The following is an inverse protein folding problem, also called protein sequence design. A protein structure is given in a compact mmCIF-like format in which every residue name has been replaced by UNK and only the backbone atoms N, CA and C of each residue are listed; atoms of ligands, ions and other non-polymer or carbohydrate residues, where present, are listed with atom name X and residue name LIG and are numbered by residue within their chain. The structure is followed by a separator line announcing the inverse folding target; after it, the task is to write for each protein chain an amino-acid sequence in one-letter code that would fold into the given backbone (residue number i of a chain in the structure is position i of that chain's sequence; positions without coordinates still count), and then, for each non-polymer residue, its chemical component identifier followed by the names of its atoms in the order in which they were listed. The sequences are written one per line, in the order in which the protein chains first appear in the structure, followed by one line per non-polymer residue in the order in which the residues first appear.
data_IF_175198500287
#
_entry.id   IF_175198500287
#
_cell.length_a   1.000
_cell.length_b   1.000
_cell.length_c   1.000
_cell.angle_alpha   90.00
_cell.angle_beta   90.00
_cell.angle_gamma   90.00
#
_symmetry.space_group_name_H-M   'P 1'
#
loop_
_entity.id
_entity.type
_entity.pdbx_description
1 polymer ?
#
# COMPACT_ATOMS: atom_id res chain seq x y z
N UNK A 1 8.83 -15.70 9.78
CA UNK A 1 7.62 -15.47 8.34
C UNK A 1 8.03 -14.96 7.41
N UNK A 2 8.38 -15.88 6.31
CA UNK A 2 8.99 -14.95 5.58
C UNK A 2 7.65 -15.26 3.89
N UNK A 3 7.81 -14.18 3.34
CA UNK A 3 6.32 -14.37 2.40
C UNK A 3 5.93 -13.24 2.15
N UNK A 4 5.09 -13.19 1.16
CA UNK A 4 4.25 -12.10 0.53
C UNK A 4 3.51 -11.56 1.38
N UNK A 5 3.01 -10.42 1.21
CA UNK A 5 2.31 -9.60 2.20
C UNK A 5 1.29 -8.72 1.53
N UNK A 6 -0.08 -8.69 2.09
CA UNK A 6 -1.05 -7.99 1.90
C UNK A 6 -1.63 -7.50 2.43
N UNK A 7 -1.60 -6.05 2.73
CA UNK A 7 -2.20 -5.29 4.40
C UNK A 7 -3.47 -4.71 3.75
N UNK A 8 -4.59 -4.55 4.51
CA UNK A 8 -5.48 -3.47 4.10
C UNK A 8 -6.46 -3.31 5.57
N UNK A 9 -6.65 -2.10 5.63
CA UNK A 9 -7.71 -1.80 6.85
C UNK A 9 -9.11 -0.91 6.20
N UNK A 10 -9.13 -1.30 4.78
CA UNK A 10 -10.43 -0.90 4.24
C UNK A 10 -11.15 -1.87 3.89
N UNK A 11 -12.56 -1.52 3.63
CA UNK A 11 -13.56 -2.81 3.01
C UNK A 11 -13.07 -3.31 1.60
N UNK A 12 -13.01 -4.74 1.41
CA UNK A 12 -12.55 -5.40 0.43
C UNK A 12 -14.30 -5.51 -0.61
N UNK A 13 -14.02 -5.28 -1.97
CA UNK A 13 -15.60 -5.32 -2.62
C UNK A 13 -15.12 -6.48 -2.96
N UNK A 14 -16.67 -7.27 -3.96
CA UNK A 14 -16.61 -8.42 -4.44
C UNK A 14 -15.68 -8.35 -5.72
N UNK A 15 -15.42 -7.35 -6.57
CA UNK A 15 -14.46 -6.96 -7.27
C UNK A 15 -13.36 -7.11 -6.87
N UNK A 16 -12.56 -6.47 -6.01
CA UNK A 16 -11.55 -6.46 -5.14
C UNK A 16 -11.01 -8.10 -4.97
N UNK A 17 -12.06 -8.54 -4.03
CA UNK A 17 -11.66 -9.70 -3.90
C UNK A 17 -11.38 -11.34 -5.50
N UNK A 18 -12.32 -10.63 -6.04
CA UNK A 18 -12.26 -11.68 -7.62
C UNK A 18 -11.06 -11.51 -8.56
N UNK A 19 -10.49 -9.90 -8.09
CA UNK A 19 -9.44 -10.21 -9.23
C UNK A 19 -7.77 -10.54 -7.62
N UNK A 20 -8.04 -10.97 -6.69
CA UNK A 20 -7.09 -11.32 -5.45
C UNK A 20 -7.43 -12.80 -5.69
N UNK A 21 -8.29 -13.29 -6.28
CA UNK A 21 -8.45 -14.39 -6.47
C UNK A 21 -7.63 -15.41 -7.16
N UNK A 22 -7.74 -14.82 -8.45
CA UNK A 22 -6.66 -14.56 -9.96
C UNK A 22 -5.68 -14.67 -9.67
N UNK A 23 -5.02 -13.28 -8.86
CA UNK A 23 -3.19 -13.12 -8.31
C UNK A 23 -3.27 -14.44 -7.56
N UNK A 24 -4.04 -14.91 -6.72
CA UNK A 24 -3.32 -16.06 -5.56
C UNK A 24 -3.18 -17.38 -6.88
N UNK A 25 -4.15 -17.67 -7.54
CA UNK A 25 -4.17 -18.83 -8.43
C UNK A 25 -3.11 -18.95 -9.58
N UNK A 26 -2.63 -17.44 -10.04
CA UNK A 26 -1.71 -17.47 -10.45
C UNK A 26 -0.40 -17.22 -9.80
N UNK A 27 0.17 -16.95 -8.65
CA UNK A 27 0.65 -17.42 -7.68
C UNK A 27 0.87 -18.56 -7.26
N UNK A 28 -0.15 -19.56 -7.31
CA UNK A 28 -0.30 -20.92 -6.88
C UNK A 28 0.29 -21.76 -8.52
N UNK A 29 -0.09 -21.26 -9.43
CA UNK A 29 -0.16 -22.57 -10.16
C UNK A 29 0.58 -21.67 -11.45
N UNK A 30 1.78 -20.68 -11.33
CA UNK A 30 2.21 -20.03 -12.46
C UNK A 30 4.03 -19.73 -11.98
N UNK A 31 3.76 -19.29 -10.97
CA UNK A 31 4.79 -19.26 -9.92
C UNK A 31 5.77 -20.39 -8.86
N UNK A 32 5.10 -20.98 -8.65
CA UNK A 32 4.91 -22.24 -7.81
C UNK A 32 4.48 -23.68 -8.00
N UNK A 33 4.27 -23.97 -9.21
CA UNK A 33 3.23 -25.50 -9.33
C UNK A 33 3.64 -26.28 -8.37
N UNK A 34 4.50 -26.68 -7.97
CA UNK A 34 4.79 -27.98 -7.17
C UNK A 34 3.78 -28.53 -6.00
N UNK A 35 3.39 -26.43 -5.84
CA UNK A 35 2.48 -26.30 -4.40
C UNK A 35 1.23 -27.10 -4.75
N UNK A 36 0.53 -27.87 -5.97
CA UNK A 36 0.00 -28.52 -5.88
C UNK A 36 0.01 -29.73 -5.46
N UNK A 37 1.31 -30.61 -5.39
CA UNK A 37 1.64 -31.54 -5.03
C UNK A 37 0.85 -32.26 -3.40
N UNK A 38 1.03 -33.28 -3.50
CA UNK A 38 0.61 -33.64 -1.72
C UNK A 38 1.36 -33.39 -1.12
N UNK A 39 2.88 -33.66 -1.71
CA UNK A 39 4.36 -33.42 -1.30
C UNK A 39 5.43 -32.68 -1.88
N UNK A 40 5.08 -31.27 -1.74
CA UNK A 40 5.99 -30.67 -2.70
C UNK A 40 7.66 -30.34 -2.18
N UNK A 41 8.49 -30.79 -2.70
CA UNK A 41 9.90 -30.45 -1.89
C UNK A 41 10.38 -29.44 -1.67
N UNK A 42 9.66 -27.91 -1.99
CA UNK A 42 10.01 -26.56 -1.35
C UNK A 42 8.64 -26.22 -1.14
N UNK A 43 8.56 -25.70 0.08
CA UNK A 43 7.20 -25.54 0.87
C UNK A 43 7.06 -24.09 0.23
N UNK A 44 5.90 -23.65 -0.11
CA UNK A 44 5.47 -22.43 -0.92
C UNK A 44 5.41 -21.58 0.01
N UNK A 45 6.29 -20.52 -0.29
CA UNK A 45 6.26 -18.76 0.35
C UNK A 45 4.63 -18.23 0.34
N UNK A 46 4.09 -18.49 1.93
CA UNK A 46 2.55 -17.61 2.02
C UNK A 46 2.97 -16.33 1.38
N UNK A 47 1.58 -16.25 1.33
CA UNK A 47 0.11 -14.96 1.13
C UNK A 47 -0.08 -14.40 2.08
N UNK A 48 0.28 -13.57 3.19
CA UNK A 48 -0.21 -13.39 4.50
C UNK A 48 -0.81 -11.98 4.36
N UNK A 49 -2.19 -12.12 4.49
CA UNK A 49 -3.66 -11.55 4.54
C UNK A 49 -3.85 -10.39 5.85
N UNK A 50 -2.74 -9.47 6.48
CA UNK A 50 -3.09 -8.34 7.53
C UNK A 50 -5.00 -8.11 7.40
N UNK A 51 -5.61 -8.18 7.56
CA UNK A 51 -7.12 -7.47 7.79
C UNK A 51 -7.31 -7.05 9.09
N UNK A 52 -7.68 -6.00 8.93
CA UNK A 52 -7.83 -4.59 10.06
C UNK A 52 -9.44 -4.33 9.42
N UNK A 53 -9.91 -3.45 10.57
CA UNK A 53 -10.87 -2.51 10.56
C UNK A 53 -11.89 -2.89 9.71
N UNK A 54 -12.51 -2.34 8.92
CA UNK A 54 -13.94 -2.91 7.61
C UNK A 54 -13.22 -4.21 6.75
N UNK A 55 -12.17 -4.50 6.67
CA UNK A 55 -11.75 -5.79 6.17
C UNK A 55 -12.03 -6.71 6.88
N UNK A 56 -12.37 -6.58 8.01
CA UNK A 56 -13.01 -8.00 8.62
C UNK A 56 -14.30 -8.63 8.27
N UNK A 57 -14.86 -7.54 7.76
CA UNK A 57 -16.45 -8.10 7.37
C UNK A 57 -16.60 -9.10 6.11
N UNK A 58 -15.16 -9.17 5.18
CA UNK A 58 -15.21 -10.42 4.47
C UNK A 58 -15.41 -11.32 4.75
N UNK A 59 -15.79 -11.69 5.99
CA UNK A 59 -16.74 -12.86 6.94
C UNK A 59 -17.95 -13.25 6.99
N UNK A 60 -18.39 -11.86 7.01
CA UNK A 60 -19.94 -12.05 7.05
C UNK A 60 -20.38 -11.71 6.07
N UNK A 61 -20.11 -11.51 4.65
CA UNK A 61 -20.43 -10.95 3.27
C UNK A 61 -21.01 -11.85 2.97
N UNK A 62 -22.07 -12.40 1.95
CA UNK A 62 -22.57 -13.09 1.23
C UNK A 62 -21.91 -13.35 -0.41
N UNK A 63 -22.06 -12.02 -0.45
CA UNK A 63 -21.14 -11.67 -1.51
C UNK A 63 -19.77 -12.44 -1.51
N UNK A 64 -18.87 -12.52 -1.20
CA UNK A 64 -17.90 -12.30 -0.03
C UNK A 64 -17.33 -14.46 -0.39
N UNK A 65 -18.65 -14.89 -0.18
CA UNK A 65 -18.18 -16.66 0.50
C UNK A 65 -17.47 -17.05 -0.59
N UNK A 66 -17.77 -17.63 -1.75
CA UNK A 66 -17.57 -18.00 -3.19
C UNK A 66 -15.80 -17.37 -3.44
N UNK A 67 -15.29 -16.18 -2.72
CA UNK A 67 -14.19 -15.61 -3.02
C UNK A 67 -13.46 -16.57 -1.53
N UNK A 68 -13.60 -16.26 -0.71
CA UNK A 68 -13.10 -17.41 0.40
C UNK A 68 -13.52 -18.44 0.21
N UNK A 69 -14.25 -19.22 -0.20
CA UNK A 69 -14.14 -20.86 -0.41
C UNK A 69 -12.80 -20.94 -1.41
N UNK A 70 -12.62 -20.25 -2.51
CA UNK A 70 -11.28 -20.40 -3.16
C UNK A 70 -10.33 -20.03 -2.77
N UNK A 71 -9.62 -18.96 -1.80
CA UNK A 71 -8.81 -18.34 -1.05
C UNK A 71 -8.26 -19.43 -0.11
N UNK A 72 -9.38 -20.20 0.59
CA UNK A 72 -9.07 -21.54 1.48
C UNK A 72 -8.63 -22.59 0.81
N UNK A 73 -9.02 -22.64 -0.63
CA UNK A 73 -8.71 -23.90 -0.87
C UNK A 73 -7.08 -24.22 -1.53
N UNK A 74 -6.57 -22.70 -1.59
CA UNK A 74 -5.24 -22.02 -2.36
C UNK A 74 -4.10 -22.58 -1.34
N UNK A 75 -3.04 -23.53 -1.34
CA UNK A 75 -2.21 -23.84 -0.11
C UNK A 75 -1.33 -22.77 0.24
N UNK A 76 -1.04 -21.37 -0.46
CA UNK A 76 0.10 -20.51 -0.30
C UNK A 76 -1.32 -19.34 0.31
N UNK A 77 -2.60 -19.57 0.92
CA UNK A 77 -3.37 -18.28 1.68
C UNK A 77 -3.10 -18.35 3.12
N UNK A 78 -2.79 -17.55 3.39
CA UNK A 78 -2.94 -16.97 4.90
C UNK A 78 -3.56 -16.11 5.71
N UNK A 79 -4.01 -15.95 6.26
CA UNK A 79 -4.58 -14.41 6.90
C UNK A 79 -4.56 -14.16 8.52
N UNK A 80 -4.35 -13.31 8.96
CA UNK A 80 -4.36 -12.54 10.28
C UNK A 80 -5.51 -11.66 10.29
N UNK A 81 -6.36 -11.80 11.21
CA UNK A 81 -7.33 -10.33 11.80
C UNK A 81 -7.16 -9.95 12.54
N UNK A 82 -7.00 -9.06 12.64
CA UNK A 82 -7.38 -8.05 13.80
C UNK A 82 -8.31 -8.27 15.36
N UNK A 83 -8.08 -8.81 16.14
CA UNK A 83 -9.17 -9.38 16.96
C UNK A 83 -9.62 -8.45 17.68
N UNK A 84 -9.49 -7.30 18.12
CA UNK A 84 -10.05 -6.12 18.78
C UNK A 84 -11.08 -5.74 17.82
N UNK A 85 -10.82 -5.17 16.43
CA UNK A 85 -11.73 -5.31 15.12
C UNK A 85 -12.67 -6.52 15.31
N UNK A 86 -12.32 -7.75 15.28
CA UNK A 86 -13.52 -8.94 15.13
C UNK A 86 -14.15 -8.76 16.15
N UNK A 87 -13.89 -8.51 17.66
CA UNK A 87 -14.53 -8.29 18.99
C UNK A 87 -15.57 -7.38 18.53
N UNK A 88 -14.89 -6.13 18.36
CA UNK A 88 -16.40 -5.02 18.07
C UNK A 88 -17.10 -4.63 17.04
N UNK A 89 -16.92 -6.26 15.94
CA UNK A 89 -17.85 -6.09 15.19
C UNK A 89 -18.26 -7.97 15.42
N UNK A 90 -18.73 -8.48 16.50
CA UNK A 90 -19.21 -9.39 16.83
C UNK A 90 -18.89 -10.52 16.05
N UNK A 91 -17.66 -11.12 15.19
CA UNK A 91 -17.41 -11.22 14.40
C UNK A 91 -16.73 -12.76 14.74
N UNK A 92 -17.04 -14.51 14.68
CA UNK A 92 -16.61 -15.80 15.18
C UNK A 92 -15.71 -15.71 13.77
N UNK A 93 -14.55 -15.53 14.39
CA UNK A 93 -13.29 -16.46 13.42
C UNK A 93 -13.31 -18.30 13.67
N UNK A 94 -13.67 -18.65 14.89
CA UNK A 94 -13.79 -19.88 15.32
C UNK A 94 -13.96 -20.54 13.99
N UNK A 95 -15.44 -20.93 13.37
CA UNK A 95 -15.83 -21.79 12.14
C UNK A 95 -14.67 -21.87 11.16
N UNK A 96 -14.28 -20.55 10.74
CA UNK A 96 -13.11 -21.47 9.93
C UNK A 96 -11.49 -21.80 10.26
N UNK A 97 -11.34 -21.00 11.52
CA UNK A 97 -10.14 -21.74 12.44
C UNK A 97 -10.10 -22.96 12.46
N UNK A 98 -11.30 -23.86 12.60
CA UNK A 98 -11.63 -25.14 12.57
C UNK A 98 -11.85 -25.68 11.40
N UNK A 99 -12.33 -24.82 10.24
CA UNK A 99 -12.08 -25.84 9.09
C UNK A 99 -11.09 -25.92 8.14
N UNK A 100 -10.10 -25.13 9.07
CA UNK A 100 -8.89 -24.24 8.21
C UNK A 100 -7.42 -24.40 8.40
N UNK A 101 -7.02 -25.30 9.46
CA UNK A 101 -6.31 -25.15 10.18
C UNK A 101 -5.21 -24.63 9.63
N UNK A 102 -3.98 -23.39 10.08
CA UNK A 102 -2.99 -23.03 9.79
C UNK A 102 -2.90 -22.35 8.58
N UNK A 103 -4.20 -22.14 8.01
CA UNK A 103 -4.33 -20.75 6.86
C UNK A 103 -4.76 -19.71 7.63
N UNK A 104 -5.80 -19.85 9.06
CA UNK A 104 -5.94 -18.52 9.99
C UNK A 104 -5.30 -18.55 11.00
N UNK A 105 -4.33 -17.41 11.03
CA UNK A 105 -3.36 -17.50 12.05
C UNK A 105 -3.96 -16.89 13.31
N UNK A 106 -4.01 -17.33 14.59
CA UNK A 106 -4.93 -16.89 15.96
C UNK A 106 -4.01 -15.74 16.34
N UNK A 107 -4.37 -15.00 16.71
CA UNK A 107 -3.97 -13.87 17.68
C UNK A 107 -4.38 -14.15 19.23
N UNK A 108 -3.99 -14.20 20.15
CA UNK A 108 -4.70 -14.65 21.30
C UNK A 108 -4.94 -13.27 21.77
N UNK A 109 -6.56 -12.95 22.37
CA UNK A 109 -6.56 -11.61 22.65
C UNK A 109 -6.17 -11.35 24.30
N UNK A 110 -6.11 -10.64 24.95
CA UNK A 110 -5.54 -9.87 26.43
C UNK A 110 -4.36 -9.92 26.44
N UNK A 111 -3.32 -9.70 26.06
CA UNK A 111 -2.00 -9.85 26.97
C UNK A 111 -1.00 -8.51 25.85
N UNK A 112 -0.93 -7.47 26.49
CA UNK A 112 -0.30 -6.66 25.88
C UNK A 112 1.11 -6.93 26.16
N UNK A 113 1.64 -8.20 25.82
CA UNK A 113 3.02 -8.84 26.26
C UNK A 113 3.57 -8.22 24.58
N UNK A 114 4.67 -8.39 24.76
CA UNK A 114 5.97 -7.73 23.14
C UNK A 114 5.47 -9.08 22.37
N UNK A 115 4.82 -9.41 21.16
CA UNK A 115 4.68 -10.77 20.32
C UNK A 115 3.54 -11.16 20.02
N UNK A 116 2.29 -10.62 20.66
CA UNK A 116 1.27 -11.06 20.52
C UNK A 116 0.03 -10.54 19.37
N UNK A 117 0.36 -9.22 19.46
CA UNK A 117 -0.28 -8.08 18.69
C UNK A 117 0.02 -8.55 16.71
N UNK A 118 -1.31 -8.39 15.96
CA UNK A 118 -1.10 -8.35 14.64
C UNK A 118 0.31 -7.55 14.10
N UNK A 119 0.64 -6.19 14.91
CA UNK A 119 1.33 -5.28 14.55
C UNK A 119 2.79 -6.45 14.98
N UNK A 120 3.07 -6.92 16.14
CA UNK A 120 4.36 -7.83 16.62
C UNK A 120 4.39 -9.03 14.96
N UNK A 121 2.93 -9.73 15.32
CA UNK A 121 3.14 -10.65 13.53
C UNK A 121 3.55 -9.62 12.58
N UNK A 122 3.81 -8.47 12.10
CA UNK A 122 3.54 -7.64 10.82
C UNK A 122 5.40 -7.50 11.09
N UNK A 123 5.68 -6.94 12.37
CA UNK A 123 7.13 -6.69 12.95
C UNK A 123 7.98 -7.92 12.10
N UNK A 124 7.62 -9.11 12.38
CA UNK A 124 8.12 -10.50 12.53
C UNK A 124 8.72 -10.86 11.23
N UNK A 125 7.30 -10.20 10.53
CA UNK A 125 7.55 -10.65 8.59
C UNK A 125 8.93 -9.56 8.23
N UNK A 126 9.49 -8.31 8.67
CA UNK A 126 10.46 -7.50 8.60
C UNK A 126 11.70 -7.60 7.60
N UNK A 127 12.01 -8.56 8.34
CA UNK A 127 13.22 -9.26 7.11
C UNK A 127 14.35 -8.51 7.86
N UNK A 128 15.49 -8.61 7.38
CA UNK A 128 16.60 -7.85 7.73
C UNK A 128 16.68 -7.48 6.25
N UNK A 129 16.44 -5.71 6.38
CA UNK A 129 16.94 -5.58 5.50
C UNK A 129 18.41 -4.12 5.28
N UNK A 130 18.82 -4.44 4.19
CA UNK A 130 20.34 -3.50 4.48
C UNK A 130 20.20 -1.94 4.87
N UNK A 131 20.80 -1.21 5.54
CA UNK A 131 20.81 0.06 6.49
C UNK A 131 20.16 -0.28 7.49
N UNK A 132 19.80 0.93 8.44
CA UNK A 132 19.39 1.03 9.62
C UNK A 132 17.78 0.63 9.31
N UNK A 133 17.31 -0.26 9.87
CA UNK A 133 15.86 -1.04 10.13
C UNK A 133 14.41 0.61 10.18
N UNK A 134 13.73 0.87 8.85
CA UNK A 134 12.91 1.26 8.51
C UNK A 134 11.47 0.76 8.55
N UNK A 135 9.94 1.66 8.64
CA UNK A 135 8.71 1.13 7.72
C UNK A 135 8.41 2.38 7.64
N UNK A 136 7.85 2.43 6.31
CA UNK A 136 7.11 3.69 5.99
C UNK A 136 5.45 3.40 5.87
N UNK A 137 5.11 4.74 6.34
CA UNK A 137 3.70 4.83 6.15
C UNK A 137 3.45 5.74 4.94
N UNK A 138 2.41 5.69 3.85
CA UNK A 138 1.80 6.65 3.20
C UNK A 138 0.13 6.83 3.13
N UNK A 139 -0.12 7.66 3.87
CA UNK A 139 -1.42 8.16 4.74
C UNK A 139 -1.82 8.57 3.65
N UNK A 140 -2.83 8.41 2.96
CA UNK A 140 -3.77 8.99 1.90
C UNK A 140 -5.24 10.11 2.23
N UNK A 141 -5.13 9.42 3.74
CA UNK A 141 -6.83 9.58 3.87
C UNK A 141 -7.05 10.47 5.21
N UNK A 142 -7.74 11.14 5.92
CA UNK A 142 -7.84 11.86 6.98
C UNK A 142 -8.20 11.16 8.04
N UNK A 143 -7.93 11.75 9.17
CA UNK A 143 -7.60 11.08 10.43
C UNK A 143 -9.64 10.93 10.99
N UNK A 144 -10.06 10.31 11.62
CA UNK A 144 -11.04 10.19 12.34
C UNK A 144 -12.64 9.50 11.40
N UNK A 145 -12.21 10.21 10.29
CA UNK A 145 -13.52 9.53 9.68
C UNK A 145 -12.91 8.34 8.73
N UNK A 146 -11.75 8.11 8.70
CA UNK A 146 -11.01 6.75 8.43
C UNK A 146 -10.13 5.86 9.82
N UNK A 147 -10.20 4.92 9.66
CA UNK A 147 -9.55 4.04 10.79
C UNK A 147 -8.60 3.85 10.78
N UNK A 148 -7.88 4.47 9.49
CA UNK A 148 -6.28 3.99 8.76
C UNK A 148 -5.62 4.58 9.93
N UNK A 149 -5.96 5.90 10.23
CA UNK A 149 -4.57 6.65 11.18
C UNK A 149 -4.73 5.98 12.53
N UNK A 150 -5.29 5.18 13.14
CA UNK A 150 -5.18 4.63 14.58
C UNK A 150 -4.27 3.33 13.90
N UNK A 151 -4.02 2.55 13.24
CA UNK A 151 -3.38 1.58 12.30
C UNK A 151 -2.05 2.28 12.20
N UNK A 152 -2.21 3.57 11.82
CA UNK A 152 -0.55 3.63 11.57
C UNK A 152 -0.01 4.00 13.28
N UNK A 153 -0.86 4.44 13.78
CA UNK A 153 -0.39 4.86 15.37
C UNK A 153 -0.03 3.31 15.65
N UNK A 154 -0.33 2.40 15.93
CA UNK A 154 -0.37 0.96 16.65
C UNK A 154 0.84 0.33 15.77
N UNK A 155 1.20 0.41 14.33
CA UNK A 155 2.13 0.19 13.36
C UNK A 155 3.65 0.75 14.32
N UNK A 156 3.27 1.91 14.53
CA UNK A 156 4.76 3.50 14.34
C UNK A 156 5.15 2.74 15.86
N UNK A 157 4.31 2.36 17.23
CA UNK A 157 4.16 1.81 18.41
C UNK A 157 5.13 0.86 18.63
N UNK A 158 4.50 -0.70 17.28
CA UNK A 158 5.71 -1.81 17.34
C UNK A 158 6.48 -1.52 16.67
N UNK A 159 6.63 -0.65 15.70
CA UNK A 159 8.05 -0.44 15.21
C UNK A 159 8.91 0.24 16.12
N UNK A 160 8.75 1.53 16.77
CA UNK A 160 9.76 2.02 18.10
C UNK A 160 9.57 1.00 19.03
N UNK A 161 8.89 -0.11 19.32
CA UNK A 161 9.38 -1.34 20.41
C UNK A 161 10.30 -2.19 19.81
N UNK A 162 9.90 -2.76 18.59
CA UNK A 162 10.66 -3.62 18.16
C UNK A 162 12.53 -3.22 17.41
N UNK A 163 12.55 -2.14 17.91
CA UNK A 163 13.84 -0.94 17.28
C UNK A 163 13.81 -0.39 15.59
N UNK A 164 12.40 -0.35 14.79
CA UNK A 164 12.46 0.10 13.75
C UNK A 164 11.99 1.39 13.77
N UNK A 165 12.76 2.52 13.02
CA UNK A 165 12.40 3.59 12.72
C UNK A 165 10.84 4.20 12.06
N UNK A 166 10.09 4.38 12.74
CA UNK A 166 9.11 4.45 11.94
C UNK A 166 8.74 6.36 10.89
N UNK A 167 8.38 5.82 9.35
CA UNK A 167 8.47 6.92 8.55
C UNK A 167 6.63 6.98 8.20
N UNK A 168 6.34 8.64 8.69
CA UNK A 168 4.91 9.04 7.95
C UNK A 168 5.42 9.81 6.78
N UNK A 169 4.47 9.38 5.56
CA UNK A 169 4.33 10.28 4.24
C UNK A 169 2.87 10.70 4.43
N UNK A 170 2.25 12.02 4.97
CA UNK A 170 1.29 12.51 4.67
C UNK A 170 0.93 12.93 3.01
N UNK A 171 0.22 12.62 2.10
CA UNK A 171 -0.11 12.86 0.87
C UNK A 171 -2.09 13.02 0.39
N UNK A 172 -2.37 13.71 0.09
CA UNK A 172 -4.26 13.79 -0.04
C UNK A 172 -4.12 13.78 1.04
N UNK A 173 -5.65 13.86 1.89
CA UNK A 173 -5.84 14.03 3.26
C UNK A 173 -5.08 13.69 4.24
N UNK A 174 -4.33 12.57 4.00
CA UNK A 174 -3.32 12.14 4.88
C UNK A 174 -2.62 13.50 5.95
N UNK A 175 -2.30 14.26 5.20
CA UNK A 175 -1.70 15.68 5.73
C UNK A 175 -2.36 16.13 6.66
N UNK A 176 -3.79 16.26 7.26
CA UNK A 176 -4.54 16.42 8.04
C UNK A 176 -4.20 15.40 9.81
N UNK A 177 -3.52 14.61 9.26
CA UNK A 177 -3.17 13.35 10.19
C UNK A 177 -1.77 14.15 11.56
N UNK A 178 -1.60 15.54 10.71
CA UNK A 178 -0.13 15.93 11.51
C UNK A 178 -0.68 17.52 12.34
N UNK A 179 -1.96 17.70 11.72
CA UNK A 179 -2.42 18.69 12.67
C UNK A 179 -2.35 18.71 13.90
N UNK A 180 -2.03 19.93 14.79
CA UNK A 180 -1.54 19.80 16.50
C UNK A 180 -2.91 20.34 16.91
N UNK A 181 -3.46 20.64 16.42
CA UNK A 181 -5.12 21.35 17.44
C UNK A 181 -6.16 20.18 17.37
N UNK A 182 -5.77 19.28 16.56
CA UNK A 182 -6.76 17.88 17.12
C UNK A 182 -7.42 17.70 18.56
N UNK A 183 -8.94 17.65 18.49
CA UNK A 183 -10.03 17.26 19.42
C UNK A 183 -11.02 16.54 18.97
N UNK A 184 -10.64 15.03 18.80
CA UNK A 184 -11.22 13.98 18.71
C UNK A 184 -11.96 13.95 20.23
N UNK A 185 -13.29 13.99 20.21
CA UNK A 185 -14.18 13.49 21.36
C UNK A 185 -14.17 12.08 21.88
N UNK A 186 -14.29 11.26 20.64
CA UNK A 186 -14.19 9.76 20.95
C UNK A 186 -13.22 8.93 20.19
N UNK A 187 -12.14 9.54 19.91
CA UNK A 187 -11.05 8.64 19.38
C UNK A 187 -9.83 9.31 20.27
N UNK A 188 -8.80 8.92 20.04
CA UNK A 188 -7.08 8.76 20.22
C UNK A 188 -6.70 9.94 19.35
N UNK A 189 -6.26 11.15 20.13
CA UNK A 189 -5.36 12.51 18.87
C UNK A 189 -4.46 12.15 18.74
N UNK A 190 -4.49 11.86 17.56
CA UNK A 190 -3.54 11.34 16.44
C UNK A 190 -2.01 11.71 16.63
N UNK A 191 -2.29 12.99 16.17
CA UNK A 191 -0.99 14.40 15.91
C UNK A 191 -0.69 13.90 17.63
N UNK A 192 -0.97 13.97 18.86
CA UNK A 192 0.03 13.60 20.05
C UNK A 192 0.35 12.59 20.15
N UNK A 193 -0.35 11.63 19.55
CA UNK A 193 0.05 9.76 19.74
C UNK A 193 1.25 9.84 18.84
N UNK A 194 1.34 10.52 17.82
CA UNK A 194 2.35 10.16 16.28
C UNK A 194 3.77 11.30 17.56
N UNK A 195 3.63 12.11 17.90
CA UNK A 195 4.53 13.58 18.50
C UNK A 195 5.12 12.61 19.81
N UNK A 196 4.48 11.61 20.35
CA UNK A 196 4.76 10.49 21.47
C UNK A 196 5.50 9.48 20.74
N UNK A 197 5.35 8.93 19.77
CA UNK A 197 6.04 8.11 19.24
C UNK A 197 7.39 8.52 18.81
N UNK A 198 7.49 9.07 18.46
CA UNK A 198 8.51 10.33 17.62
C UNK A 198 9.61 10.43 18.78
N UNK A 199 9.62 10.90 19.71
CA UNK A 199 9.89 11.00 21.34
C UNK A 199 10.29 9.52 21.28
N UNK A 200 9.57 8.91 21.78
CA UNK A 200 10.13 7.13 22.10
C UNK A 200 10.74 6.58 21.21
N UNK A 201 10.92 7.10 19.86
CA UNK A 201 11.54 5.87 19.34
C UNK A 201 13.28 6.84 19.41
N UNK A 202 13.25 8.35 19.65
CA UNK A 202 13.94 8.95 19.32
C UNK A 202 14.66 9.23 20.27
N UNK A 203 14.40 8.59 21.57
CA UNK A 203 15.32 8.22 22.92
C UNK A 203 15.66 6.77 22.80
N UNK A 204 15.56 5.86 21.78
CA UNK A 204 15.63 4.67 21.69
C UNK A 204 16.59 4.52 20.31
N UNK A 205 17.43 5.99 20.04
CA UNK A 205 18.44 5.93 19.11
C UNK A 205 18.05 5.65 17.69
N UNK A 206 16.15 5.93 17.14
CA UNK A 206 16.05 5.61 16.17
C UNK A 206 15.94 6.69 15.71
N UNK A 207 15.48 7.00 14.19
CA UNK A 207 15.27 8.30 13.44
C UNK A 207 14.07 8.40 12.40
N UNK A 208 12.78 8.18 13.72
CA UNK A 208 11.60 8.76 12.97
C UNK A 208 11.54 9.87 11.96
N UNK A 209 10.71 9.55 10.95
CA UNK A 209 10.46 10.94 10.00
C UNK A 209 9.25 10.88 9.55
N UNK A 210 8.57 12.23 9.83
CA UNK A 210 7.18 12.83 9.66
C UNK A 210 7.23 13.75 8.33
N UNK A 211 6.96 13.22 7.16
CA UNK A 211 7.20 14.33 5.89
C UNK A 211 5.16 14.36 5.36
N UNK A 212 5.39 15.78 4.60
CA UNK A 212 3.75 16.34 3.95
C UNK A 212 3.93 16.44 2.98
N UNK A 213 3.35 16.14 2.19
CA UNK A 213 3.14 16.42 1.01
C UNK A 213 2.95 18.41 0.43
N UNK A 214 3.77 18.90 0.16
CA UNK A 214 3.71 20.28 -0.58
C UNK A 214 2.08 20.52 -0.84
N UNK A 215 2.05 19.94 -1.91
CA UNK A 215 0.66 20.29 -2.71
C UNK A 215 -0.22 20.19 -1.85
N UNK A 216 -0.69 19.01 -1.02
CA UNK A 216 -1.64 18.28 -0.52
C UNK A 216 -1.77 19.20 0.80
N UNK A 217 -0.23 19.46 1.38
CA UNK A 217 -0.50 20.37 2.77
C UNK A 217 -1.29 21.99 2.19
N UNK A 218 -0.85 22.48 1.27
CA UNK A 218 -0.94 23.74 0.73
C UNK A 218 -2.88 23.83 0.65
N UNK A 219 -3.29 23.11 -0.18
CA UNK A 219 -4.73 22.53 -0.55
C UNK A 219 -5.58 22.95 0.75
N UNK A 220 -5.06 22.29 1.30
CA UNK A 220 -5.79 22.01 2.46
C UNK A 220 -5.62 22.63 3.79
N UNK A 221 -5.01 23.76 3.35
CA UNK A 221 -4.48 25.43 4.12
C UNK A 221 -3.23 25.22 4.84
N UNK A 222 -2.30 24.33 5.01
CA UNK A 222 -1.50 23.88 5.68
C UNK A 222 -0.07 24.73 4.78
N UNK A 223 0.58 25.60 5.75
CA UNK A 223 1.35 26.74 5.11
C UNK A 223 2.24 26.70 6.21
N UNK A 224 3.90 26.75 5.34
CA UNK A 224 5.05 26.92 6.38
C UNK A 224 5.17 28.71 6.45
N UNK A 225 5.37 29.36 7.19
CA UNK A 225 5.70 30.59 7.56
C UNK A 225 6.52 31.20 7.39
N UNK A 226 8.09 32.18 7.02
CA UNK A 226 8.81 32.37 7.56
C UNK A 226 8.99 33.27 8.60
N UNK A 227 9.15 33.16 9.81
CA UNK A 227 9.09 34.09 10.87
C UNK A 227 10.47 34.45 11.15
N UNK A 228 10.43 35.91 11.78
CA UNK A 228 11.21 36.81 11.78
C UNK A 228 12.94 36.30 11.70
N UNK A 229 12.88 35.61 12.36
CA UNK A 229 14.25 34.63 12.78
C UNK A 229 14.95 33.81 11.28
N UNK A 230 13.79 33.93 10.48
CA UNK A 230 14.27 32.64 9.32
C UNK A 230 14.17 31.62 9.10
N UNK A 231 13.40 31.08 10.68
CA UNK A 231 13.01 29.63 10.83
C UNK A 231 11.47 29.41 10.22
N UNK A 232 11.33 28.66 9.16
CA UNK A 232 10.04 28.26 8.33
C UNK A 232 9.13 27.23 9.58
N UNK A 233 8.69 27.63 9.90
CA UNK A 233 7.54 26.78 11.11
C UNK A 233 5.91 26.95 10.45
N UNK A 234 5.47 25.90 10.25
CA UNK A 234 4.14 25.65 10.01
C UNK A 234 3.09 26.04 11.27
N UNK A 235 2.51 26.61 11.57
CA UNK A 235 1.55 26.96 12.83
C UNK A 235 0.74 26.25 13.44
N UNK A 236 0.47 25.03 12.23
CA UNK A 236 -1.06 24.51 12.93
C UNK A 236 -0.66 22.88 12.73
N UNK A 237 0.59 22.76 12.34
CA UNK A 237 1.26 21.27 12.88
C UNK A 237 2.12 20.98 13.97
N UNK A 238 2.11 19.40 14.25
CA UNK A 238 2.86 18.80 14.98
C UNK A 238 4.56 19.32 14.73
N UNK A 239 5.40 19.82 16.17
CA UNK A 239 6.65 20.00 15.63
C UNK A 239 7.26 19.42 14.92
N UNK A 240 7.62 18.15 14.78
CA UNK A 240 8.00 16.92 14.12
C UNK A 240 7.71 16.32 12.65
N UNK A 241 6.76 17.41 12.45
CA UNK A 241 5.94 17.20 10.98
C UNK A 241 6.95 18.16 9.86
N UNK A 242 7.11 17.92 9.00
CA UNK A 242 7.99 18.77 7.49
C UNK A 242 7.40 18.70 6.06
N UNK A 243 6.95 20.23 5.80
CA UNK A 243 5.94 19.65 4.85
C UNK A 243 7.40 19.98 3.29
N UNK A 244 7.12 19.05 2.57
CA UNK A 244 8.25 19.16 1.58
C UNK A 244 7.91 19.07 0.30
N UNK A 245 8.71 18.99 -0.55
CA UNK A 245 8.12 18.40 -2.31
C UNK A 245 7.77 16.80 -2.37
N UNK A 246 6.92 16.56 -3.25
CA UNK A 246 6.42 14.92 -3.22
C UNK A 246 8.01 14.21 -3.79
N UNK A 247 9.10 14.85 -4.59
CA UNK A 247 10.28 14.42 -4.90
C UNK A 247 11.07 13.92 -3.39
N UNK A 248 10.75 14.33 -2.68
CA UNK A 248 11.53 14.52 -1.23
C UNK A 248 10.58 12.74 -0.56
N UNK A 249 9.66 12.58 -0.50
CA UNK A 249 8.66 11.76 -0.18
C UNK A 249 9.44 10.73 -1.03
N UNK A 250 9.27 10.81 -2.48
CA UNK A 250 9.72 9.94 -3.64
C UNK A 250 11.20 9.05 -3.19
N UNK A 251 12.23 9.97 -2.78
CA UNK A 251 13.73 9.71 -2.43
C UNK A 251 13.92 8.49 -1.65
N UNK A 252 12.53 8.29 -0.53
CA UNK A 252 12.28 7.41 0.70
C UNK A 252 12.23 6.30 -0.76
N UNK A 253 11.16 6.19 -1.30
CA UNK A 253 10.57 5.20 -2.23
C UNK A 253 11.90 4.40 -2.16
N UNK A 254 12.79 4.99 -2.87
CA UNK A 254 14.56 4.69 -3.22
C UNK A 254 15.03 3.78 -1.91
N UNK A 255 14.69 3.28 -1.12
CA UNK A 255 15.48 3.06 0.00
C UNK A 255 14.81 1.93 -0.23
N UNK A 256 15.05 0.39 0.73
CA UNK A 256 14.53 -0.87 0.76
C UNK A 256 13.54 -1.35 1.35
N UNK A 257 13.11 -0.07 2.54
CA UNK A 257 12.53 -0.76 3.44
C UNK A 257 11.12 -0.59 3.15
N UNK A 258 9.90 -1.44 4.01
CA UNK A 258 8.74 -1.67 3.54
C UNK A 258 7.76 -0.03 3.75
N UNK A 259 7.35 -0.11 2.41
CA UNK A 259 6.44 0.82 2.79
C UNK A 259 4.60 0.65 2.37
N UNK A 260 3.97 0.41 3.60
CA UNK A 260 2.40 0.33 3.43
C UNK A 260 1.70 1.72 2.97
N UNK A 261 0.09 1.61 2.75
CA UNK A 261 -0.95 2.56 2.67
C UNK A 261 -1.94 1.93 3.37
N UNK A 262 -2.76 2.35 3.20
CA UNK A 262 -4.54 1.72 3.91
C UNK A 262 -4.81 0.14 2.75
N UNK A 263 -4.02 0.63 1.77
CA UNK A 263 -4.42 -1.08 1.12
C UNK A 263 -3.18 -1.31 0.52
N UNK A 264 -2.05 -2.07 0.46
CA UNK A 264 -0.75 -2.14 -0.23
C UNK A 264 -0.71 -3.64 0.14
N UNK A 265 0.49 -4.11 -1.03
CA UNK A 265 0.98 -5.14 -1.21
C UNK A 265 2.67 -5.17 -1.05
N UNK A 266 3.21 -6.17 -0.41
CA UNK A 266 4.60 -6.42 -0.19
C UNK A 266 5.00 -7.83 -1.22
N UNK A 267 5.92 -7.50 -2.00
CA UNK A 267 6.05 -8.70 -2.64
C UNK A 267 7.62 -8.99 -2.77
N UNK A 268 7.89 -10.00 -2.39
CA UNK A 268 9.12 -10.76 -2.54
C UNK A 268 9.73 -11.37 -3.58
N UNK A 269 10.22 -11.11 -4.32
CA UNK A 269 10.71 -11.48 -5.78
C UNK A 269 12.11 -12.39 -5.36
N UNK A 270 11.42 -13.70 -5.60
CA UNK A 270 12.25 -14.97 -5.65
C UNK A 270 13.03 -14.89 -6.77
N UNK A 271 14.22 -14.42 -6.72
CA UNK A 271 15.26 -14.73 -7.89
C UNK A 271 15.63 -15.92 -7.91
N UNK A 272 15.33 -17.39 -8.56
CA UNK A 272 15.74 -18.76 -8.86
C UNK A 272 16.89 -18.16 -9.58
N UNK A 273 17.91 -18.48 -8.95
CA UNK A 273 19.65 -17.91 -9.65
C UNK A 273 20.11 -19.25 -9.77
N UNK A 274 19.77 -20.10 -10.52
CA UNK A 274 20.71 -21.49 -11.09
C UNK A 274 22.25 -21.05 -10.76
N UNK A 275 22.80 -20.17 -10.87
CA UNK A 275 24.34 -19.79 -10.57
C UNK A 275 24.22 -18.46 -9.48
N UNK A 276 25.06 -18.10 -8.79
CA UNK A 276 25.27 -17.19 -7.87
C UNK A 276 25.85 -16.35 -8.49
N UNK A 277 25.19 -14.80 -8.98
CA UNK A 277 26.13 -13.87 -10.27
C UNK A 277 27.10 -12.81 -9.06
N UNK A 278 28.18 -13.01 -9.11
CA UNK A 278 29.34 -12.50 -8.67
C UNK A 278 29.39 -11.07 -8.94
N UNK A 279 28.13 -10.36 -9.27
CA UNK A 279 28.14 -8.95 -9.67
C UNK A 279 28.28 -8.44 -8.33
N UNK A 280 29.09 -7.72 -7.92
CA UNK A 280 28.95 -6.33 -6.94
C UNK A 280 28.82 -5.72 -7.41
N UNK A 281 26.97 -5.47 -7.82
CA UNK A 281 26.07 -4.03 -8.28
C UNK A 281 26.79 -3.01 -6.84
N UNK A 282 27.79 -1.88 -7.16
CA UNK A 282 27.16 -1.21 -6.08
C UNK A 282 26.33 -0.28 -5.89
N UNK A 283 25.44 -0.42 -6.97
CA UNK A 283 24.13 0.41 -7.28
C UNK A 283 23.07 -0.34 -6.42
N UNK A 284 22.58 0.37 -5.17
CA UNK A 284 21.49 -0.39 -4.41
C UNK A 284 20.34 -0.51 -5.55
N UNK A 285 19.79 -1.86 -5.22
CA UNK A 285 18.72 -1.68 -5.90
C UNK A 285 17.65 -1.32 -5.44
N UNK A 286 16.48 -0.24 -6.38
CA UNK A 286 15.42 0.74 -6.27
C UNK A 286 14.38 -0.62 -6.14
N UNK A 287 13.42 -0.76 -5.46
CA UNK A 287 12.20 -1.67 -5.57
C UNK A 287 11.37 -1.14 -6.43
N UNK A 288 10.69 -1.86 -7.70
CA UNK A 288 10.00 -1.33 -8.44
C UNK A 288 8.40 -1.05 -7.32
N UNK A 289 8.07 -0.20 -8.25
CA UNK A 289 6.31 -0.12 -7.61
C UNK A 289 4.96 -0.48 -8.72
N UNK A 290 4.38 -1.07 -8.17
CA UNK A 290 3.04 -1.01 -9.15
C UNK A 290 2.03 0.57 -8.24
N UNK A 291 1.53 0.90 -8.95
CA UNK A 291 -0.07 1.75 -8.17
C UNK A 291 -1.07 1.03 -8.60
N UNK A 292 -2.19 0.93 -7.88
CA UNK A 292 -3.84 0.67 -8.65
C UNK A 292 -4.69 2.06 -8.19
N UNK A 293 -4.52 2.55 -9.62
CA UNK A 293 -5.63 3.73 -9.58
C UNK A 293 -6.98 3.11 -9.49
N UNK A 294 -7.63 2.89 -8.19
CA UNK A 294 -9.10 2.20 -7.76
C UNK A 294 -9.78 3.07 -8.11
N UNK A 295 -10.03 4.34 -7.45
CA UNK A 295 -11.33 5.28 -7.40
C UNK A 295 -11.68 5.80 -8.88
N UNK A 296 -12.72 6.40 -9.32
CA UNK A 296 -13.41 7.36 -9.68
C UNK A 296 -12.24 8.42 -10.29
N UNK A 297 -12.36 9.23 -11.37
CA UNK A 297 -11.38 10.61 -11.69
C UNK A 297 -12.55 11.54 -11.31
N UNK A 298 -12.05 12.87 -11.11
CA UNK A 298 -12.39 13.96 -10.66
C UNK A 298 -13.11 14.40 -9.87
N UNK A 299 -13.72 13.62 -9.05
CA UNK A 299 -14.88 12.89 -7.78
C UNK A 299 -13.87 13.16 -6.58
N UNK A 300 -12.60 12.82 -6.49
CA UNK A 300 -11.82 13.01 -5.43
C UNK A 300 -10.18 13.06 -6.16
N UNK A 301 -9.18 13.74 -5.25
CA UNK A 301 -7.75 14.02 -5.43
C UNK A 301 -7.12 12.27 -5.68
N UNK A 302 -7.91 11.03 -5.75
CA UNK A 302 -7.11 9.72 -5.71
C UNK A 302 -6.55 9.05 -6.86
N UNK A 303 -7.30 9.31 -8.02
CA UNK A 303 -6.63 8.96 -8.93
C UNK A 303 -5.32 9.99 -9.53
N UNK A 304 -5.88 11.53 -9.45
CA UNK A 304 -4.58 12.23 -9.83
C UNK A 304 -3.46 12.06 -9.00
N UNK A 305 -3.63 12.18 -7.82
CA UNK A 305 -2.70 11.78 -6.89
C UNK A 305 -1.62 10.34 -6.71
N UNK A 306 -2.31 9.55 -7.19
CA UNK A 306 -2.01 8.30 -8.30
C UNK A 306 -1.07 7.95 -9.21
N UNK A 307 -1.16 9.10 -10.18
CA UNK A 307 -0.66 9.17 -11.49
C UNK A 307 0.41 10.15 -11.28
N UNK A 308 0.40 11.34 -10.14
CA UNK A 308 1.07 12.28 -9.74
C UNK A 308 2.20 11.53 -9.21
N UNK A 309 2.07 10.58 -8.51
CA UNK A 309 3.02 10.12 -7.31
C UNK A 309 3.69 8.75 -8.45
N UNK A 310 3.04 8.19 -9.15
CA UNK A 310 3.72 7.02 -10.46
C UNK A 310 4.79 8.25 -10.98
N UNK A 311 4.25 9.33 -11.79
CA UNK A 311 5.27 10.32 -12.59
C UNK A 311 6.74 10.78 -11.56
N UNK A 312 6.35 11.14 -10.18
CA UNK A 312 7.34 11.19 -9.36
C UNK A 312 8.21 10.23 -9.19
N UNK A 313 7.78 8.66 -8.78
CA UNK A 313 8.63 7.88 -8.86
C UNK A 313 8.93 7.09 -10.46
N UNK A 314 9.15 7.58 -11.22
CA UNK A 314 9.84 7.17 -12.17
C UNK A 314 10.35 8.86 -13.00
N UNK A 315 10.11 9.80 -11.93
CA UNK A 315 10.98 10.57 -12.12
C UNK A 315 12.59 10.71 -11.40
N UNK A 316 12.26 9.66 -10.29
CA UNK A 316 13.53 9.33 -9.44
C UNK A 316 14.26 7.94 -10.03
N UNK A 317 13.48 7.46 -11.13
CA UNK A 317 14.39 6.09 -11.74
C UNK A 317 13.96 4.86 -10.95
N UNK A 318 12.60 5.12 -10.66
CA UNK A 318 12.10 3.62 -9.60
C UNK A 318 11.18 3.39 -10.92
N UNK A 319 11.06 1.87 -11.46
CA UNK A 319 10.36 1.06 -12.21
C UNK A 319 9.23 1.57 -11.70
N UNK A 320 7.95 1.62 -11.91
CA UNK A 320 6.53 2.63 -11.80
C UNK A 320 5.69 1.93 -12.69
N UNK A 321 4.77 1.05 -12.32
CA UNK A 321 3.49 0.94 -13.16
C UNK A 321 2.45 1.27 -12.94
N UNK A 322 1.35 1.85 -13.32
CA UNK A 322 0.08 2.46 -12.91
C UNK A 322 -0.92 1.51 -13.69
N UNK A 323 -1.49 1.14 -12.75
CA UNK A 323 -3.11 -0.17 -13.46
C UNK A 323 -4.55 0.69 -12.78
N UNK A 324 -4.99 1.38 -13.84
CA UNK A 324 -6.51 1.77 -13.92
C UNK A 324 -7.26 0.23 -13.85
N UNK A 325 -8.31 0.37 -12.41
CA UNK A 325 -8.76 -0.89 -12.24
C UNK A 325 -9.96 -0.41 -11.25
N UNK A 326 -11.06 -1.40 -11.04
CA UNK A 326 -12.05 -0.59 -10.30
C UNK A 326 -13.10 0.42 -10.61
N UNK A 327 -12.96 1.16 -10.37
CA UNK A 327 -13.92 2.66 -10.61
C UNK A 327 -12.80 3.46 -11.64
N UNK A 328 -11.24 3.47 -10.80
CA UNK A 328 -10.34 3.79 -11.83
C UNK A 328 -10.53 3.68 -13.65
N UNK A 329 -11.09 2.97 -13.80
CA UNK A 329 -11.05 2.87 -15.15
C UNK A 329 -11.84 3.69 -16.06
N UNK A 330 -12.71 4.51 -15.28
CA UNK A 330 -13.00 5.75 -15.74
C UNK A 330 -12.47 6.95 -16.21
N UNK A 331 -11.08 7.26 -16.12
CA UNK A 331 -9.97 8.12 -15.95
C UNK A 331 -9.70 7.57 -17.50
N UNK A 332 -9.86 6.59 -18.25
CA UNK A 332 -9.65 6.86 -19.27
C UNK A 332 -10.67 6.34 -20.47
N UNK A 333 -11.89 6.61 -20.28
CA UNK A 333 -13.44 7.33 -20.72
C UNK A 333 -13.44 8.75 -21.13
N UNK A 334 -14.31 9.35 -22.04
CA UNK A 334 -14.89 10.49 -22.32
C UNK A 334 -14.47 11.12 -23.44
N UNK A 335 -14.55 11.93 -24.18
CA UNK A 335 -14.08 12.24 -25.09
C UNK A 335 -12.79 13.80 -24.71
N UNK A 336 -12.30 14.38 -25.89
CA UNK A 336 -11.26 15.86 -25.47
C UNK A 336 -11.87 16.59 -24.10
N UNK A 337 -10.72 16.98 -23.59
CA UNK A 337 -10.94 17.73 -22.10
C UNK A 337 -11.79 18.80 -22.40
N UNK A 338 -12.45 18.67 -21.65
CA UNK A 338 -13.59 19.59 -21.45
C UNK A 338 -13.09 21.27 -21.53
N UNK A 339 -13.76 21.87 -22.32
CA UNK A 339 -13.40 23.26 -22.58
C UNK A 339 -13.43 23.91 -21.49
N UNK A 340 -12.32 25.00 -20.88
CA UNK A 340 -12.31 25.37 -19.38
C UNK A 340 -11.80 24.41 -18.74
N UNK A 341 -11.41 23.44 -18.59
CA UNK A 341 -10.84 22.65 -17.77
C UNK A 341 -9.33 23.10 -17.17
N UNK A 342 -8.98 23.06 -16.13
CA UNK A 342 -7.33 23.15 -15.88
C UNK A 342 -6.40 22.29 -16.28
N UNK A 343 -5.51 22.88 -17.00
CA UNK A 343 -4.47 21.74 -17.76
C UNK A 343 -3.91 20.61 -16.81
N UNK A 344 -3.76 21.29 -15.04
CA UNK A 344 -3.38 20.40 -14.51
C UNK A 344 -4.09 19.17 -14.09
N UNK A 345 -5.48 19.27 -14.17
CA UNK A 345 -6.37 18.42 -13.76
C UNK A 345 -6.44 17.41 -15.13
N UNK A 346 -6.47 17.61 -16.54
CA UNK A 346 -6.80 17.21 -17.60
C UNK A 346 -5.72 15.71 -17.24
N UNK A 347 -6.56 14.19 -16.84
CA UNK A 347 -5.43 13.57 -17.22
C UNK A 347 -5.35 12.47 -18.19
N UNK A 348 -5.73 12.78 -19.48
CA UNK A 348 -5.75 12.22 -20.50
C UNK A 348 -4.32 12.89 -20.85
N UNK A 349 -4.27 14.23 -21.05
CA UNK A 349 -3.25 14.92 -21.31
C UNK A 349 -2.14 13.95 -20.52
N UNK A 350 -1.96 14.54 -19.22
CA UNK A 350 -0.70 14.03 -18.25
C UNK A 350 -0.73 12.62 -18.59
N UNK A 351 -1.38 11.81 -18.49
CA UNK A 351 -0.67 10.25 -19.47
C UNK A 351 0.15 10.18 -21.02
N UNK A 352 -1.04 10.92 -21.56
CA UNK A 352 -0.26 11.46 -23.15
C UNK A 352 1.60 11.51 -22.93
N UNK A 353 1.70 12.89 -22.20
CA UNK A 353 2.58 13.56 -22.02
C UNK A 353 4.07 12.31 -21.15
N UNK A 354 2.99 11.81 -19.99
CA UNK A 354 4.13 10.89 -19.80
C UNK A 354 4.79 8.94 -19.94
N UNK A 355 3.78 9.04 -20.77
CA UNK A 355 3.48 7.81 -21.29
C UNK A 355 4.74 6.86 -22.35
N UNK A 356 5.91 8.14 -22.66
CA UNK A 356 6.68 7.87 -23.09
C UNK A 356 8.24 8.07 -22.30
N UNK A 357 7.80 7.77 -20.56
CA UNK A 357 9.06 7.58 -19.78
C UNK A 357 9.34 6.18 -19.78
N UNK A 358 10.87 6.11 -19.96
CA UNK A 358 11.32 4.45 -19.99
C UNK A 358 11.23 3.86 -18.16
N UNK A 359 10.82 4.80 -17.12
CA UNK A 359 10.77 3.75 -16.19
C UNK A 359 9.02 3.82 -15.47
N UNK A 360 8.21 4.35 -16.61
CA UNK A 360 6.69 4.42 -16.47
C UNK A 360 5.89 3.86 -17.46
N UNK A 361 4.96 2.64 -16.94
CA UNK A 361 4.22 2.01 -18.08
C UNK A 361 2.83 2.23 -17.24
N UNK A 362 1.93 2.59 -18.26
CA UNK A 362 0.37 2.10 -17.89
C UNK A 362 -0.43 0.90 -18.41
N UNK A 363 -1.41 0.61 -17.12
CA UNK A 363 -2.14 -0.66 -17.93
C UNK A 363 -3.65 0.37 -17.41
N UNK A 364 -4.52 -0.86 -17.75
CA UNK A 364 -5.67 -1.19 -18.03
C UNK A 364 -6.34 -2.47 -17.80
N UNK A 365 -7.04 -2.73 -16.10
CA UNK A 365 -7.21 -4.24 -16.11
C UNK A 365 -8.47 -4.28 -16.67
N UNK A 366 -8.56 -5.15 -18.06
CA UNK A 366 -9.94 -4.91 -18.80
C UNK A 366 -11.21 -5.99 -18.06
N UNK A 367 -11.12 -6.37 -17.38
CA UNK A 367 -12.64 -6.92 -16.31
C UNK A 367 -13.07 -5.88 -15.90
N UNK A 368 -12.36 -5.09 -15.39
CA UNK A 368 -13.26 -3.58 -14.77
C UNK A 368 -13.86 -2.85 -15.62
N UNK A 369 -13.34 -2.83 -16.78
CA UNK A 369 -13.96 -1.84 -17.88
C UNK A 369 -14.97 -2.58 -18.59
N UNK A 370 -15.09 -3.94 -18.35
CA UNK A 370 -16.33 -4.78 -18.82
C UNK A 370 -17.36 -5.14 -18.21
N UNK A 371 -16.93 -5.01 -16.66
CA UNK A 371 -17.73 -5.18 -15.78
C UNK A 371 -18.97 -4.02 -15.59
N UNK A 372 -18.34 -2.70 -16.12
CA UNK A 372 -18.75 -1.42 -16.45
C UNK A 372 -19.56 -1.33 -17.62
N UNK A 373 -19.33 -1.51 -18.73
CA UNK A 373 -19.95 -1.36 -19.75
C UNK A 373 -19.21 -0.86 -20.40
N UNK A 374 -17.74 -0.29 -20.04
CA UNK A 374 -16.95 0.87 -20.86
C UNK A 374 -16.21 0.55 -21.90
N UNK A 375 -16.17 1.49 -23.20
CA UNK A 375 -15.42 1.30 -24.08
C UNK A 375 -14.07 2.48 -23.71
N UNK A 376 -12.77 2.14 -23.40
CA UNK A 376 -11.82 3.00 -23.33
C UNK A 376 -11.53 3.41 -24.41
N UNK A 377 -11.17 4.83 -24.09
CA UNK A 377 -10.93 5.78 -25.26
C UNK A 377 -9.93 5.68 -26.18
N UNK A 378 -9.89 5.03 -27.37
CA UNK A 378 -8.79 4.92 -28.37
C UNK A 378 -7.82 5.92 -28.50
N UNK A 379 -8.09 7.23 -28.70
CA UNK A 379 -7.26 8.40 -28.29
C UNK A 379 -6.39 8.35 -27.70
N UNK A 380 -6.49 7.62 -26.28
CA UNK A 380 -5.73 7.92 -24.99
C UNK A 380 -4.14 6.91 -25.68
N UNK A 381 -3.15 7.06 -26.21
CA UNK A 381 -2.03 6.27 -26.45
C UNK A 381 -1.09 6.51 -24.97
N UNK A 382 -0.49 4.58 -25.53
CA UNK A 382 0.78 4.68 -23.74
C UNK A 382 -0.05 3.71 -23.13
N UNK A 383 -1.82 3.17 -23.10
CA UNK A 383 -1.95 2.44 -22.13
C UNK A 383 -2.21 1.36 -22.47
N UNK A 384 -1.60 0.11 -22.10
CA UNK A 384 -1.73 -1.32 -22.23
C UNK A 384 -2.87 -2.03 -21.51
N UNK A 385 -4.02 -2.70 -22.39
CA UNK A 385 -4.90 -3.58 -21.54
C UNK A 385 -4.02 -4.63 -20.86
N UNK A 386 -4.67 -5.17 -19.80
CA UNK A 386 -3.99 -6.58 -19.33
C UNK A 386 -5.59 -7.87 -18.83
N UNK A 387 -4.88 -8.50 -18.94
CA UNK A 387 -6.28 -9.81 -18.30
C UNK A 387 -6.17 -10.18 -17.51
N UNK A 388 -6.45 -11.22 -16.15
CA UNK A 388 -6.22 -11.59 -15.11
C UNK A 388 -5.01 -12.18 -15.26
N UNK A 389 -4.16 -12.81 -16.37
CA UNK A 389 -3.32 -13.56 -16.06
C UNK A 389 -1.74 -12.47 -15.73
N UNK A 390 -2.10 -11.46 -16.91
CA UNK A 390 -0.93 -10.47 -17.81
C UNK A 390 -1.12 -9.27 -16.13
N UNK A 391 -2.63 -9.08 -15.64
CA UNK A 391 -2.52 -8.17 -14.60
C UNK A 391 -1.48 -9.29 -13.19
N UNK A 392 -1.88 -10.41 -12.79
CA UNK A 392 -1.10 -10.96 -12.01
C UNK A 392 0.26 -10.90 -12.28
N UNK A 393 1.02 -11.13 -13.29
CA UNK A 393 2.29 -11.37 -13.66
C UNK A 393 3.01 -9.50 -13.27
N UNK A 394 2.08 -8.47 -13.65
CA UNK A 394 2.24 -7.11 -12.88
C UNK A 394 2.22 -6.95 -11.61
N UNK A 395 1.79 -7.23 -11.18
CA UNK A 395 1.98 -7.41 -9.72
C UNK A 395 3.07 -8.39 -8.79
N UNK A 396 3.48 -9.61 -9.45
CA UNK A 396 3.80 -9.97 -9.27
C UNK A 396 5.58 -10.61 -9.19
N UNK A 397 5.54 -9.61 -10.58
CA UNK A 397 7.20 -9.89 -10.97
C UNK A 397 7.38 -8.51 -11.64
N UNK A 398 8.73 -7.97 -11.70
CA UNK A 398 8.91 -6.76 -11.99
C UNK A 398 9.28 -6.78 -13.34
N UNK A 399 9.43 -5.37 -14.58
CA UNK A 399 9.89 -5.94 -15.33
C UNK A 399 10.94 -6.40 -15.96
N UNK A 400 10.36 -6.87 -16.84
CA UNK A 400 12.31 -7.65 -17.36
C UNK A 400 13.19 -7.09 -17.51
N UNK A 401 13.87 -8.00 -17.41
CA UNK A 401 15.68 -7.66 -17.36
C UNK A 401 15.91 -6.61 -16.29
N UNK A 402 15.18 -6.44 -15.00
CA UNK A 402 15.14 -5.50 -13.88
C UNK A 402 15.76 -6.50 -12.87
N UNK A 403 17.17 -5.85 -12.14
CA UNK A 403 16.94 -6.97 -11.04
C UNK A 403 16.39 -6.32 -9.79
N UNK A 404 15.09 -6.82 -8.59
CA UNK A 404 15.26 -5.55 -7.78
C UNK A 404 15.03 -6.71 -6.72
N UNK A 405 15.17 -6.59 -5.05
CA UNK A 405 15.00 -7.51 -4.00
C UNK A 405 13.48 -7.57 -3.95
N UNK A 406 12.67 -6.51 -4.05
CA UNK A 406 10.84 -6.63 -4.10
C UNK A 406 10.32 -5.54 -4.46
N UNK A 407 9.20 -5.43 -4.74
CA UNK A 407 8.17 -5.06 -5.24
C UNK A 407 6.75 -4.54 -4.26
N UNK A 408 7.12 -3.31 -3.98
CA UNK A 408 6.02 -2.75 -3.86
C UNK A 408 4.26 -2.47 -4.80
N UNK A 409 3.48 -3.05 -4.12
CA UNK A 409 2.07 -2.29 -4.60
C UNK A 409 1.05 -1.42 -3.60
N UNK A 410 0.79 -0.47 -3.81
CA UNK A 410 0.00 0.80 -3.36
C UNK A 410 -1.34 0.75 -3.57
N UNK A 411 -2.74 0.68 -3.24
CA UNK A 411 -3.84 0.76 -4.13
C UNK A 411 -4.49 2.28 -3.53
N UNK A 412 -4.74 3.11 -4.62
CA UNK A 412 -4.98 4.36 -4.64
C UNK A 412 -6.37 3.95 -4.40
#
# INVERSE_FOLDING_TARGET
MDGNIFFTSEPLTAERLSWLVELLKYYTTRLFPESLHHHPRTPTPPFTFFLLGDACNILIGREHQRSLEIFFRLPCFRCIFDQGDLHVRRISIEPFRIRYPGQVIPIAPGDNLPGRSIWDCLMNTMGKTPGPPSIGFLQMRSPYMFQSSSCVVDLFRAAARTGISPEFYGYLDGVHAMHRDQRPPHHVNIGEALSDIYRVAFTKGLFPRYLICQESAASRGYCTFSGDNGRVVSASLIPQARIKSLDHIVSRFCMSHRIFSHTSFFVDVVVQRKIPSVKFSAERKKPSLVILASHSPYGTEFTKGAISLAVACAHQNIPTRIVFIEDGVYTLTGSESPAGMWADMDMHALIEATSRMDTLEYYVYTPSSQARGIAINPSIKGVCPVNPTEFSQVLLTPPAGLEVDHQRVLVF
#
